data_IF_495438009218
#
_entry.id   IF_495438009218
#
_cell.length_a   1.000
_cell.length_b   1.000
_cell.length_c   1.000
_cell.angle_alpha   90.00
_cell.angle_beta   90.00
_cell.angle_gamma   90.00
#
_symmetry.space_group_name_H-M   'P 1'
#
loop_
_entity.id
_entity.type
_entity.pdbx_description
1 polymer ?
#
# COMPACT_ATOMS: atom_id res chain seq x y z
N UNK A 1 -12.57 2.46 16.27
CA UNK A 1 -13.57 2.57 15.18
C UNK A 1 -12.18 3.87 14.73
N UNK A 2 -11.03 3.45 13.67
CA UNK A 2 -10.35 4.30 12.97
C UNK A 2 -10.95 5.25 12.52
N UNK A 3 -10.69 6.12 12.65
CA UNK A 3 -10.98 7.72 11.98
C UNK A 3 -10.31 7.51 10.86
N UNK A 4 -10.18 7.70 9.58
CA UNK A 4 -9.39 8.16 8.53
C UNK A 4 -10.37 9.36 8.53
N UNK A 5 -8.79 10.67 8.60
CA UNK A 5 -8.94 11.70 8.00
C UNK A 5 -9.17 12.14 6.35
N UNK A 6 -9.41 13.16 6.56
CA UNK A 6 -9.57 13.64 4.86
C UNK A 6 -10.06 12.81 3.69
N UNK A 7 -11.40 12.67 3.41
CA UNK A 7 -11.52 11.70 2.15
C UNK A 7 -10.73 11.93 1.45
N UNK A 8 -9.71 10.50 0.93
CA UNK A 8 -9.06 10.60 -0.32
C UNK A 8 -10.08 10.03 -0.96
N UNK A 9 -10.11 10.01 -1.98
CA UNK A 9 -11.33 9.72 -3.15
C UNK A 9 -10.80 7.89 -3.70
N UNK A 10 -10.71 7.37 -2.42
CA UNK A 10 -10.33 6.00 -3.01
C UNK A 10 -11.42 5.43 -2.40
N UNK A 11 -11.86 4.39 -3.51
CA UNK A 11 -13.11 3.77 -3.38
C UNK A 11 -12.69 2.29 -2.26
N UNK A 12 -13.53 1.80 -0.80
CA UNK A 12 -13.02 0.90 0.31
C UNK A 12 -12.66 0.09 -0.78
N UNK A 13 -13.20 -0.46 -1.94
CA UNK A 13 -12.98 -1.46 -2.85
C UNK A 13 -11.58 -1.34 -2.87
N UNK A 14 -11.11 -0.73 -3.60
CA UNK A 14 -9.58 -0.41 -4.05
C UNK A 14 -8.91 -0.82 -2.80
N UNK A 15 -8.83 -0.31 -1.77
CA UNK A 15 -7.73 -0.15 -0.74
C UNK A 15 -8.19 -1.92 -0.24
N UNK A 16 -8.95 -2.42 -0.33
CA UNK A 16 -9.06 -3.70 0.28
C UNK A 16 -8.57 -4.72 -0.79
N UNK A 17 -8.54 -4.39 -2.41
CA UNK A 17 -8.05 -5.03 -3.14
C UNK A 17 -6.86 -4.95 -2.93
N UNK A 18 -5.89 -3.84 -2.94
CA UNK A 18 -4.41 -3.99 -2.08
C UNK A 18 -4.29 -4.71 -1.02
N UNK A 19 -4.70 -4.13 -0.52
CA UNK A 19 -4.24 -5.21 0.97
C UNK A 19 -4.50 -6.22 0.92
N UNK A 20 -5.12 -7.04 0.73
CA UNK A 20 -5.39 -8.30 -0.22
C UNK A 20 -4.23 -8.84 -1.00
N UNK A 21 -4.12 -8.08 -1.74
CA UNK A 21 -2.67 -8.46 -3.17
C UNK A 21 -1.38 -8.47 -1.87
N UNK A 22 -1.46 -7.74 -1.49
CA UNK A 22 -0.08 -7.53 -0.38
C UNK A 22 -0.17 -8.42 0.59
N UNK A 23 -1.16 -9.03 0.94
CA UNK A 23 -1.26 -10.39 2.16
C UNK A 23 -0.71 -11.49 1.19
N UNK A 24 -1.66 -11.62 0.06
CA UNK A 24 -0.92 -12.83 -1.28
C UNK A 24 0.62 -12.80 -1.36
N UNK A 25 1.07 -11.70 -1.82
CA UNK A 25 1.85 -11.51 -2.37
C UNK A 25 3.54 -11.77 -1.15
N UNK A 26 3.07 -11.36 -0.02
CA UNK A 26 4.24 -11.21 1.11
C UNK A 26 4.00 -12.49 2.02
N UNK A 27 3.04 -12.79 2.15
CA UNK A 27 2.14 -13.43 3.27
C UNK A 27 2.13 -12.80 4.74
N UNK A 28 1.69 -11.42 4.38
CA UNK A 28 1.33 -10.57 5.50
C UNK A 28 0.32 -10.28 6.26
N UNK A 29 0.02 -10.53 7.49
CA UNK A 29 -1.43 -10.24 7.90
C UNK A 29 -2.18 -9.22 7.78
N UNK A 30 -3.49 -8.72 7.48
CA UNK A 30 -4.17 -7.62 7.30
C UNK A 30 -4.07 -6.65 7.55
N UNK A 31 -3.74 -5.94 8.87
CA UNK A 31 -2.90 -4.91 10.27
C UNK A 31 -1.72 -4.59 9.60
N UNK A 32 -0.81 -5.63 9.05
CA UNK A 32 0.33 -5.36 8.24
C UNK A 32 0.41 -5.02 6.87
N UNK A 33 -0.14 -5.46 6.27
CA UNK A 33 -0.71 -4.95 4.75
C UNK A 33 -1.35 -3.58 4.81
N UNK A 34 -2.31 -3.25 6.12
CA UNK A 34 -3.16 -2.39 6.36
C UNK A 34 -2.06 -0.65 6.62
N UNK A 35 -0.95 -1.13 7.33
CA UNK A 35 0.14 -0.49 7.83
C UNK A 35 0.68 -0.15 6.53
N UNK A 36 1.39 -1.15 6.02
CA UNK A 36 1.94 -1.17 4.70
C UNK A 36 1.27 0.16 3.84
N UNK A 37 0.26 -0.45 3.70
CA UNK A 37 -0.36 0.52 2.75
C UNK A 37 -1.02 2.14 3.01
N UNK A 38 -1.05 2.07 3.85
CA UNK A 38 -1.28 4.19 4.86
C UNK A 38 0.27 3.83 4.75
N UNK A 39 1.48 3.43 4.87
CA UNK A 39 2.81 4.45 4.83
C UNK A 39 2.95 4.98 3.66
N UNK A 40 2.83 3.63 2.57
CA UNK A 40 3.13 4.16 0.82
C UNK A 40 2.37 4.93 0.11
N UNK A 41 1.25 4.64 0.89
CA UNK A 41 -0.17 4.85 -0.15
C UNK A 41 -0.37 6.35 -0.63
N UNK A 42 -0.50 7.17 0.22
CA UNK A 42 0.20 8.83 0.42
C UNK A 42 0.93 8.96 -0.63
N UNK A 43 2.87 8.66 -0.80
CA UNK A 43 3.48 9.45 -1.29
C UNK A 43 3.60 8.51 -2.69
N UNK A 44 3.32 7.13 -2.72
CA UNK A 44 3.28 6.72 -4.18
C UNK A 44 1.56 7.43 -5.27
N UNK A 45 1.00 7.78 -4.42
CA UNK A 45 -0.01 7.99 -5.18
C UNK A 45 0.02 9.40 -5.33
N UNK A 46 0.47 10.49 -4.13
CA UNK A 46 0.42 11.84 -5.20
C UNK A 46 1.75 11.75 -5.56
N UNK A 47 2.94 10.95 -6.18
CA UNK A 47 3.73 10.91 -7.13
C UNK A 47 3.56 10.42 -8.62
N UNK A 48 1.89 9.83 -8.60
CA UNK A 48 1.53 9.23 -9.68
C UNK A 48 0.27 9.91 -10.47
N UNK A 49 0.08 10.81 -9.64
CA UNK A 49 -1.35 11.87 -9.72
C UNK A 49 -2.62 11.10 -10.82
N UNK A 50 -2.73 9.55 -10.51
CA UNK A 50 -3.70 8.96 -10.79
C UNK A 50 -4.22 7.89 -9.77
N UNK A 51 -5.29 6.95 -9.85
CA UNK A 51 -5.43 6.02 -9.28
C UNK A 51 -5.12 4.69 -10.19
N UNK A 52 -3.60 4.11 -9.71
CA UNK A 52 -2.82 3.27 -10.42
C UNK A 52 -3.79 1.82 -10.33
N UNK A 53 -3.64 1.09 -11.04
CA UNK A 53 -3.78 -0.67 -11.36
C UNK A 53 -3.27 -1.34 -10.11
N UNK A 54 -4.52 -2.05 -9.59
CA UNK A 54 -3.95 -2.99 -8.16
C UNK A 54 -2.87 -3.13 -8.44
N UNK A 55 -2.49 -4.01 -9.60
CA UNK A 55 -1.42 -5.15 -9.65
C UNK A 55 -0.07 -4.12 -9.60
N UNK A 56 0.05 -3.08 -10.57
CA UNK A 56 0.97 -1.86 -10.61
C UNK A 56 0.95 -1.33 -9.02
N UNK A 57 0.07 -1.24 -8.23
CA UNK A 57 0.18 -0.48 -7.01
C UNK A 57 1.07 -1.17 -6.08
N UNK A 58 0.54 -3.18 -6.31
CA UNK A 58 0.93 -3.66 -5.33
C UNK A 58 2.74 -4.01 -5.57
N UNK A 59 2.83 -4.12 -6.93
CA UNK A 59 4.67 -4.23 -7.15
C UNK A 59 5.34 -3.43 -7.02
N UNK A 60 4.95 -1.88 -7.01
CA UNK A 60 4.84 -0.89 -7.04
C UNK A 60 6.13 -0.83 -4.71
N UNK A 61 4.39 -1.46 -4.18
CA UNK A 61 4.98 -1.40 -3.10
C UNK A 61 5.29 -2.70 -2.35
N UNK A 62 5.91 -3.65 -3.27
CA UNK A 62 6.54 -4.73 -2.70
C UNK A 62 8.13 -4.18 -3.24
N UNK A 63 8.32 -3.26 -4.41
CA UNK A 63 9.57 -2.74 -4.70
C UNK A 63 10.06 -1.62 -3.46
N UNK A 64 9.29 -1.17 -2.76
CA UNK A 64 9.46 -0.03 -1.94
C UNK A 64 9.82 -0.68 -0.57
N UNK A 65 9.55 -1.59 -0.38
CA UNK A 65 9.30 -2.75 1.31
C UNK A 65 10.57 -3.15 0.78
N UNK A 66 11.21 -3.87 -0.18
CA UNK A 66 12.71 -4.36 -0.69
C UNK A 66 13.82 -3.43 -0.68
N UNK A 67 13.61 -2.37 -0.81
CA UNK A 67 14.57 -1.27 -0.92
C UNK A 67 14.59 -0.95 0.73
N UNK A 68 13.62 -0.44 1.03
CA UNK A 68 13.78 0.06 2.79
C UNK A 68 14.28 -1.49 3.39
N UNK A 69 13.94 -2.54 3.59
CA UNK A 69 14.31 -3.54 4.03
C UNK A 69 15.62 -4.51 4.04
N UNK A 70 16.62 -3.59 2.29
CA UNK A 70 17.67 -3.48 2.32
C UNK A 70 18.47 -2.24 2.81
N UNK A 71 18.32 -1.21 3.40
CA UNK A 71 18.74 0.24 3.90
C UNK A 71 18.74 -0.30 5.29
N UNK A 72 17.29 -0.84 6.30
CA UNK A 72 17.29 -1.20 7.29
C UNK A 72 18.38 -2.32 8.00
N UNK A 73 19.20 -3.16 6.94
CA UNK A 73 20.34 -3.63 6.96
C UNK A 73 22.15 -3.36 7.04
N UNK A 74 22.07 -2.15 6.05
CA UNK A 74 23.23 -1.67 5.94
C UNK A 74 23.75 -0.70 6.98
#
# INVERSE_FOLDING_TARGET
>A
MIQFGPQLPISEIYMNAVIKQLQQNKGLDESQATQLFEKYYLPIYKQWGMQPNVEEFAEKFQNIDDLVSREEQA
#
